data_IF_948053214258
#
_entry.id   IF_948053214258
#
_cell.length_a   1.000
_cell.length_b   1.000
_cell.length_c   1.000
_cell.angle_alpha   90.00
_cell.angle_beta   90.00
_cell.angle_gamma   90.00
#
_symmetry.space_group_name_H-M   'P 1'
#
loop_
_entity.id
_entity.type
_entity.pdbx_description
1 polymer ?
#
# COMPACT_ATOMS: atom_id res chain seq x y z
N UNK A 1 9.77 3.22 -19.72
CA UNK A 1 10.02 3.30 -18.31
C UNK A 1 9.46 4.19 -17.56
N UNK A 2 8.54 4.42 -16.15
CA UNK A 2 8.26 5.72 -15.34
C UNK A 2 8.89 5.64 -14.41
N UNK A 3 9.42 6.99 -14.43
CA UNK A 3 10.52 7.31 -13.08
C UNK A 3 9.60 8.30 -12.06
N UNK A 4 9.55 7.24 -11.01
CA UNK A 4 9.04 8.04 -9.81
C UNK A 4 10.34 8.65 -8.72
N UNK A 5 10.34 9.71 -8.55
CA UNK A 5 11.28 10.25 -7.38
C UNK A 5 10.98 9.99 -6.24
N UNK A 6 12.24 9.96 -5.75
CA UNK A 6 12.42 9.51 -4.28
C UNK A 6 13.04 10.26 -3.31
N UNK A 7 12.25 11.17 -2.08
CA UNK A 7 13.29 11.99 -1.32
C UNK A 7 13.22 11.21 0.34
N UNK A 8 14.57 10.93 1.16
CA UNK A 8 14.05 10.60 2.40
C UNK A 8 13.66 11.74 3.29
N UNK A 9 12.97 11.28 4.08
CA UNK A 9 12.62 12.02 5.54
C UNK A 9 13.54 12.49 6.11
N UNK A 10 13.42 13.49 7.24
CA UNK A 10 14.63 13.52 8.37
C UNK A 10 14.82 12.76 8.93
N UNK A 11 14.02 12.00 9.30
CA UNK A 11 14.50 10.98 10.59
C UNK A 11 14.80 9.46 10.01
N UNK A 12 14.92 9.67 8.39
CA UNK A 12 14.78 8.61 7.94
C UNK A 12 16.50 7.93 8.53
N UNK A 13 16.30 6.15 8.26
CA UNK A 13 17.51 5.80 7.95
C UNK A 13 17.72 6.01 6.56
N UNK A 14 19.21 6.62 6.38
CA UNK A 14 19.49 6.34 4.71
C UNK A 14 20.28 4.71 4.31
N UNK A 15 20.35 4.28 5.30
CA UNK A 15 21.48 2.83 5.16
C UNK A 15 20.70 1.54 4.64
N UNK A 16 19.28 2.02 4.68
CA UNK A 16 18.00 1.09 4.82
C UNK A 16 17.82 0.92 3.09
N UNK A 17 18.02 -0.29 2.18
CA UNK A 17 17.77 -0.19 0.65
C UNK A 17 16.15 0.82 -0.06
N UNK A 18 16.45 1.36 -0.37
CA UNK A 18 15.53 1.98 -0.98
C UNK A 18 14.30 0.89 -2.31
N UNK A 19 12.97 1.30 -2.34
CA UNK A 19 12.22 0.26 -2.68
C UNK A 19 12.31 -0.29 -4.43
N UNK A 20 12.72 -1.34 -4.39
CA UNK A 20 13.05 -2.52 -5.45
C UNK A 20 12.62 -3.88 -6.20
N UNK A 21 12.28 -4.27 -6.91
CA UNK A 21 11.60 -5.11 -7.61
C UNK A 21 12.22 -6.70 -7.77
N UNK A 22 12.08 -7.73 -6.71
CA UNK A 22 12.95 -8.48 -6.47
C UNK A 22 12.98 -9.21 -7.63
N UNK A 23 12.50 -9.61 -8.88
CA UNK A 23 12.42 -10.11 -9.88
C UNK A 23 12.32 -9.14 -11.09
N UNK A 24 12.99 -9.67 -11.95
CA UNK A 24 12.62 -8.97 -13.34
C UNK A 24 10.70 -8.83 -13.71
N UNK A 25 10.16 -9.59 -13.44
CA UNK A 25 8.71 -9.77 -13.27
C UNK A 25 8.04 -9.23 -12.39
N UNK A 26 8.23 -8.86 -11.39
CA UNK A 26 8.16 -8.47 -10.27
C UNK A 26 7.49 -6.87 -10.61
N UNK A 27 5.74 -7.23 -9.99
CA UNK A 27 4.97 -6.03 -10.42
C UNK A 27 4.89 -4.89 -8.86
N UNK A 28 5.75 -5.39 -7.87
CA UNK A 28 5.50 -4.61 -6.74
C UNK A 28 6.92 -4.33 -6.29
N UNK A 29 7.31 -3.00 -5.63
CA UNK A 29 8.77 -2.90 -5.10
C UNK A 29 8.81 -3.11 -3.50
N UNK A 30 8.89 -3.30 -3.10
CA UNK A 30 9.08 -3.64 -1.52
C UNK A 30 9.32 -2.69 -0.56
N UNK A 31 8.30 -2.20 0.32
CA UNK A 31 8.31 -1.23 0.95
C UNK A 31 9.08 -1.89 2.75
N UNK A 32 9.54 -0.98 3.54
CA UNK A 32 10.22 -1.35 4.96
C UNK A 32 9.88 -0.09 5.73
N UNK A 33 9.65 -0.79 6.81
CA UNK A 33 9.97 -0.03 8.10
C UNK A 33 10.76 0.86 8.65
N UNK A 34 10.84 2.25 8.42
CA UNK A 34 11.52 2.91 8.28
C UNK A 34 11.73 3.83 9.51
N UNK A 35 12.23 3.16 10.98
CA UNK A 35 11.71 3.92 12.51
C UNK A 35 12.75 5.06 12.77
N UNK A 36 11.90 5.85 13.22
CA UNK A 36 12.81 6.87 13.64
C UNK A 36 13.67 6.86 14.56
N UNK A 37 14.65 7.60 15.30
CA UNK A 37 15.54 6.60 15.99
C UNK A 37 14.77 6.38 17.38
N UNK A 38 14.09 6.46 18.05
CA UNK A 38 13.08 6.17 19.33
C UNK A 38 13.40 4.54 18.74
N UNK A 39 12.63 4.32 17.62
CA UNK A 39 11.67 2.80 18.11
C UNK A 39 12.85 2.14 17.12
N UNK A 40 13.82 2.27 16.38
CA UNK A 40 15.20 1.48 15.85
C UNK A 40 15.63 0.00 16.21
N UNK A 41 16.13 0.73 17.60
CA UNK A 41 16.52 -0.58 18.10
C UNK A 41 14.76 -1.81 18.32
N UNK A 42 14.03 -0.98 19.08
CA UNK A 42 12.91 -2.32 19.89
C UNK A 42 11.64 -2.48 18.86
N UNK A 43 11.76 -1.72 17.68
CA UNK A 43 10.43 -1.87 16.74
C UNK A 43 9.77 -1.64 17.18
N UNK A 44 8.34 -2.39 16.99
CA UNK A 44 7.05 -1.64 17.23
C UNK A 44 6.31 -3.02 17.41
N UNK A 45 5.45 -3.58 18.35
CA UNK A 45 4.45 -4.68 18.63
C UNK A 45 3.01 -4.03 18.61
N UNK A 46 2.58 -4.64 17.57
CA UNK A 46 1.01 -4.78 17.36
C UNK A 46 0.31 -6.27 18.01
N UNK A 47 -0.37 -5.78 18.64
CA UNK A 47 -1.27 -6.69 19.80
C UNK A 47 -2.40 -7.21 18.31
N UNK A 48 -3.24 -8.43 18.30
CA UNK A 48 -4.09 -9.11 17.78
C UNK A 48 -5.29 -7.26 17.89
N UNK A 49 -5.79 -7.18 16.55
CA UNK A 49 -6.69 -6.39 16.19
C UNK A 49 -6.28 -4.68 16.25
N UNK A 50 -5.47 -4.72 16.76
CA UNK A 50 -4.27 -3.55 16.57
C UNK A 50 -3.68 -3.10 15.36
N UNK A 51 -3.67 -1.78 14.71
CA UNK A 51 -2.98 -1.31 13.76
C UNK A 51 -2.26 0.35 14.30
N UNK A 52 -1.44 -0.08 13.21
CA UNK A 52 -0.79 1.36 13.44
C UNK A 52 -0.26 1.53 11.80
N UNK A 53 0.12 3.29 11.88
CA UNK A 53 0.91 3.88 11.15
C UNK A 53 2.51 3.45 10.91
N UNK A 54 3.24 3.19 10.00
CA UNK A 54 4.61 2.36 9.58
C UNK A 54 5.12 3.22 9.13
N UNK A 55 6.00 4.29 9.49
CA UNK A 55 6.84 5.33 8.84
C UNK A 55 7.60 4.17 7.93
N UNK A 56 7.97 5.01 6.33
CA UNK A 56 8.90 4.38 5.35
C UNK A 56 10.23 4.72 5.20
N UNK A 57 10.11 6.25 5.81
CA UNK A 57 11.16 7.11 5.99
C UNK A 57 11.63 7.94 4.33
N UNK A 58 10.15 7.94 3.24
CA UNK A 58 9.97 8.44 2.20
C UNK A 58 9.07 9.51 1.60
N UNK A 59 9.32 10.22 0.81
CA UNK A 59 8.50 11.07 -0.13
C UNK A 59 8.38 10.73 -1.55
N UNK A 60 7.60 10.73 -1.91
CA UNK A 60 7.14 10.71 -3.39
C UNK A 60 6.85 11.37 -4.41
N UNK A 61 7.29 11.41 -5.43
CA UNK A 61 6.70 12.31 -6.58
C UNK A 61 6.90 11.64 -7.48
N UNK A 62 5.37 11.65 -7.84
CA UNK A 62 4.59 10.52 -9.22
C UNK A 62 4.46 11.42 -10.27
N UNK A 63 4.79 11.11 -11.13
CA UNK A 63 4.39 11.72 -12.27
C UNK A 63 3.02 11.50 -12.53
N UNK A 64 2.41 12.90 -13.65
CA UNK A 64 0.96 12.75 -13.52
C UNK A 64 0.56 12.32 -14.65
N UNK A 65 -0.90 11.29 -14.34
CA UNK A 65 -1.00 10.12 -15.12
C UNK A 65 -0.94 8.91 -14.45
N UNK A 66 0.05 8.82 -13.20
CA UNK A 66 0.44 7.69 -12.54
C UNK A 66 -0.13 8.14 -11.14
N UNK A 67 -0.44 6.94 -10.10
CA UNK A 67 -0.71 6.60 -8.98
C UNK A 67 0.68 5.68 -8.60
N UNK A 68 0.62 5.51 -7.05
CA UNK A 68 1.21 4.58 -6.37
C UNK A 68 0.17 3.87 -5.57
N UNK A 69 -0.15 2.51 -5.69
CA UNK A 69 -0.41 1.61 -4.81
C UNK A 69 0.19 1.12 -3.84
N UNK A 70 -0.55 0.85 -2.56
CA UNK A 70 0.07 0.29 -1.60
C UNK A 70 -0.34 -0.81 -1.19
N UNK A 71 0.37 -2.19 -0.85
CA UNK A 71 -0.74 -3.75 -0.86
C UNK A 71 0.22 -4.23 -0.24
N UNK A 72 -0.48 -5.22 0.69
CA UNK A 72 -0.32 -6.45 1.45
C UNK A 72 0.66 -7.27 1.29
N UNK A 73 2.33 -7.38 1.68
CA UNK A 73 2.70 -9.19 1.21
C UNK A 73 1.97 -10.03 1.58
N UNK A 74 1.39 -10.76 0.67
CA UNK A 74 1.04 -12.49 0.79
C UNK A 74 1.80 -13.21 1.73
N UNK A 75 2.59 -13.03 1.93
CA UNK A 75 3.59 -14.16 3.13
C UNK A 75 3.26 -13.81 4.57
N UNK A 76 2.82 -12.58 4.79
CA UNK A 76 2.78 -11.56 6.10
C UNK A 76 1.10 -12.10 6.17
N UNK A 77 0.74 -11.91 4.98
CA UNK A 77 -1.14 -12.14 5.22
C UNK A 77 -1.44 -13.83 5.73
N UNK A 78 -0.52 -14.93 4.96
CA UNK A 78 -0.99 -15.45 4.97
C UNK A 78 -0.48 -16.38 6.47
N UNK A 79 1.12 -15.98 7.14
CA UNK A 79 1.30 -16.15 8.32
C UNK A 79 0.94 -16.16 9.09
N UNK A 80 0.92 -14.57 9.13
CA UNK A 80 0.43 -14.23 10.52
C UNK A 80 -0.67 -13.34 10.78
N UNK A 81 -1.34 -13.19 9.68
CA UNK A 81 -2.63 -12.26 9.37
C UNK A 81 -2.19 -10.91 9.33
N UNK A 82 -1.09 -10.56 8.75
CA UNK A 82 -0.92 -9.12 8.50
C UNK A 82 -1.36 -8.73 7.47
N UNK A 83 -2.29 -7.18 7.78
CA UNK A 83 -3.17 -6.49 6.29
C UNK A 83 -3.26 -4.97 6.46
N UNK A 84 -3.39 -4.52 5.51
CA UNK A 84 -3.57 -2.98 5.37
C UNK A 84 -4.69 -2.76 5.47
N UNK A 85 -5.86 -2.29 6.13
CA UNK A 85 -6.78 -1.97 6.36
C UNK A 85 -7.63 -1.30 5.08
N UNK A 86 -6.73 -0.58 4.55
CA UNK A 86 -6.85 0.51 3.31
C UNK A 86 -6.57 -0.11 1.83
N UNK A 87 -6.36 -1.19 2.30
CA UNK A 87 -5.61 -1.78 0.75
C UNK A 87 -6.64 -2.00 -0.42
N UNK A 88 -6.54 -1.44 -1.52
CA UNK A 88 -4.99 -1.23 -2.16
C UNK A 88 -4.99 0.63 -1.07
N UNK A 89 -3.98 0.83 -0.43
CA UNK A 89 -3.70 2.47 -0.66
C UNK A 89 -3.53 2.92 -2.07
N UNK A 90 -3.90 4.08 -1.67
CA UNK A 90 -3.64 4.97 -2.96
C UNK A 90 -2.94 6.65 -2.74
N UNK A 91 -1.75 6.90 -3.48
CA UNK A 91 -0.62 7.54 -3.24
C UNK A 91 -1.17 8.41 -4.46
N UNK A 92 -1.54 10.00 -4.31
CA UNK A 92 -1.85 10.33 -5.64
C UNK A 92 -0.85 11.28 -6.20
N UNK A 93 -0.95 11.38 -7.20
CA UNK A 93 0.51 11.63 -7.99
C UNK A 93 1.00 13.16 -7.99
N UNK A 94 -0.44 14.22 -6.71
CA UNK A 94 0.22 15.14 -6.56
C UNK A 94 0.67 15.45 -4.72
N UNK A 95 0.28 14.11 -4.13
CA UNK A 95 0.93 14.25 -2.93
C UNK A 95 2.55 14.26 -2.33
N UNK A 96 3.04 14.84 -1.42
CA UNK A 96 4.48 15.03 -1.48
C UNK A 96 4.15 14.98 0.23
N UNK A 97 3.31 14.22 1.05
CA UNK A 97 3.90 14.05 2.36
C UNK A 97 4.64 12.57 2.51
N UNK A 98 5.02 12.73 3.86
CA UNK A 98 5.61 11.21 4.19
C UNK A 98 4.77 9.91 3.71
N UNK A 99 5.33 9.13 2.71
CA UNK A 99 4.87 7.68 2.78
C UNK A 99 4.94 6.73 4.36
N UNK A 100 3.60 6.81 4.72
CA UNK A 100 3.50 5.31 5.78
C UNK A 100 2.49 4.53 5.21
N UNK A 101 2.96 3.48 5.91
CA UNK A 101 1.70 1.84 5.75
C UNK A 101 1.01 1.82 7.09
N UNK A 102 -0.35 2.26 7.10
CA UNK A 102 -1.15 1.17 8.16
C UNK A 102 -1.11 0.06 7.51
N UNK A 103 -0.73 -0.65 8.86
CA UNK A 103 -0.80 -2.15 9.21
C UNK A 103 -1.33 -2.45 10.38
N UNK A 104 -2.53 -3.37 9.64
CA UNK A 104 -2.90 -4.15 10.57
C UNK A 104 -2.77 -5.75 11.20
N UNK A 105 -2.85 -6.07 12.63
CA UNK A 105 -2.93 -7.60 12.51
C UNK A 105 -4.07 -8.14 13.07
N UNK A 106 -4.38 -8.96 11.89
CA UNK A 106 -5.62 -9.49 12.11
C UNK A 106 -5.55 -10.96 12.35
N UNK A 107 -4.71 -11.62 12.70
CA UNK A 107 -4.02 -12.40 13.58
C UNK A 107 -4.58 -12.57 14.79
N UNK A 108 -4.19 -13.94 15.46
CA UNK A 108 -4.55 -13.87 16.65
C UNK A 108 -3.13 -14.00 17.56
N UNK A 109 -1.89 -13.80 17.40
CA UNK A 109 -0.80 -13.69 17.92
C UNK A 109 0.06 -11.98 17.68
N UNK A 110 0.44 -11.68 18.90
CA UNK A 110 0.89 -10.41 18.76
C UNK A 110 2.24 -10.32 17.58
N UNK A 111 2.14 -9.25 16.89
CA UNK A 111 3.10 -9.22 15.44
C UNK A 111 4.56 -7.93 15.58
N UNK A 112 5.57 -8.51 15.69
CA UNK A 112 6.69 -7.81 15.60
C UNK A 112 6.84 -7.01 14.59
N UNK A 113 7.57 -5.98 14.31
CA UNK A 113 7.71 -5.12 13.55
C UNK A 113 8.83 -4.65 13.86
N UNK A 114 9.98 -5.22 13.21
CA UNK A 114 11.37 -4.58 13.40
C UNK A 114 12.04 -3.43 11.99
N UNK A 115 12.86 -2.81 12.52
CA UNK A 115 12.98 -1.48 11.45
C UNK A 115 13.65 -2.67 10.04
N UNK A 116 13.58 -2.09 8.99
CA UNK A 116 14.41 -2.51 8.38
C UNK A 116 13.41 -3.75 7.51
N UNK A 117 12.35 -4.24 8.30
CA UNK A 117 11.51 -4.65 8.15
C UNK A 117 10.47 -4.81 6.34
N UNK A 118 10.19 -5.89 5.44
CA UNK A 118 9.81 -5.68 4.56
C UNK A 118 8.52 -5.87 4.76
N UNK A 119 7.48 -4.64 4.93
CA UNK A 119 5.79 -4.91 5.69
C UNK A 119 4.71 -4.26 4.70
N UNK A 120 5.10 -4.02 3.33
CA UNK A 120 4.04 -3.42 2.15
C UNK A 120 4.92 -3.83 0.75
N UNK A 121 3.93 -3.52 0.10
CA UNK A 121 4.59 -3.70 -1.33
C UNK A 121 4.00 -2.13 -1.93
N UNK A 122 4.63 -1.97 -3.31
CA UNK A 122 3.84 -0.28 -3.69
C UNK A 122 4.12 -0.80 -5.13
N UNK A 123 2.99 -0.42 -6.08
CA UNK A 123 3.03 -0.47 -7.62
C UNK A 123 2.34 0.39 -7.96
N UNK A 124 3.25 0.79 -9.15
CA UNK A 124 2.88 2.03 -9.85
C UNK A 124 2.01 1.66 -10.92
N UNK A 125 0.98 2.70 -10.72
CA UNK A 125 -0.17 2.23 -11.51
C UNK A 125 -1.01 3.43 -12.86
N UNK A 126 -0.66 3.09 -14.01
CA UNK A 126 -2.07 4.29 -14.97
C UNK A 126 -3.04 4.92 -14.00
N UNK A 127 -3.41 6.03 -14.41
CA UNK A 127 -4.53 6.58 -13.78
C UNK A 127 -5.71 7.18 -14.83
N UNK A 128 -6.81 6.64 -15.22
CA UNK A 128 -7.53 7.38 -15.76
C UNK A 128 -8.47 8.30 -15.30
N UNK A 129 -8.83 9.04 -15.10
CA UNK A 129 -10.00 10.47 -14.50
C UNK A 129 -11.01 10.55 -15.49
N UNK A 130 -12.03 10.26 -14.92
CA UNK A 130 -13.61 10.67 -15.77
C UNK A 130 -14.03 11.52 -14.99
N UNK A 131 -14.77 12.04 -16.52
CA UNK A 131 -15.97 13.15 -16.11
C UNK A 131 -17.27 12.75 -15.54
N UNK A 132 -17.80 12.94 -14.47
CA UNK A 132 -18.85 12.55 -13.68
C UNK A 132 -20.25 13.55 -14.24
N UNK A 133 -21.49 12.99 -15.26
CA UNK A 133 -22.03 13.67 -15.74
C UNK A 133 -23.61 12.84 -15.40
N UNK A 134 -24.43 13.61 -14.27
CA UNK A 134 -26.21 13.55 -14.22
C UNK A 134 -26.82 13.12 -15.49
N UNK A 135 -27.28 11.76 -15.75
CA UNK A 135 -28.31 12.10 -16.97
C UNK A 135 -29.42 11.49 -16.59
N UNK A 136 -30.43 11.33 -17.46
CA UNK A 136 -32.54 11.28 -16.86
C UNK A 136 -32.37 9.73 -17.02
N UNK A 137 -31.62 9.16 -17.82
CA UNK A 137 -31.35 7.60 -17.96
C UNK A 137 -29.95 6.76 -18.63
N UNK A 138 -29.92 5.64 -18.14
CA UNK A 138 -28.95 4.77 -18.62
C UNK A 138 -28.87 3.97 -19.94
N UNK A 139 -28.43 3.44 -20.66
CA UNK A 139 -28.37 2.44 -21.63
C UNK A 139 -29.31 1.53 -21.08
N UNK A 140 -30.21 0.66 -21.69
CA UNK A 140 -30.17 -0.64 -21.06
C UNK A 140 -28.98 -1.89 -22.07
N UNK A 141 -28.80 -2.73 -20.72
CA UNK A 141 -28.02 -3.80 -20.74
C UNK A 141 -28.42 -5.37 -21.04
N UNK A 142 -28.07 -6.62 -21.26
CA UNK A 142 -28.55 -7.40 -21.48
C UNK A 142 -28.50 -8.42 -19.40
N UNK A 143 -27.85 -7.77 -18.76
CA UNK A 143 -27.70 -7.35 -17.64
C UNK A 143 -28.33 -7.08 -16.31
N UNK A 144 -28.87 -5.56 -16.84
CA UNK A 144 -29.53 -4.96 -16.08
C UNK A 144 -29.40 -4.33 -15.17
N UNK A 145 -30.14 -4.28 -14.32
CA UNK A 145 -29.75 -4.24 -12.49
C UNK A 145 -29.29 -5.48 -11.56
N UNK A 146 -29.29 -6.98 -12.44
CA UNK A 146 -28.55 -7.90 -11.67
C UNK A 146 -26.99 -7.79 -11.07
N UNK A 147 -27.08 -8.31 -9.71
CA UNK A 147 -25.83 -8.07 -9.24
C UNK A 147 -26.04 -9.03 -8.06
N UNK A 148 -25.15 -8.55 -6.92
CA UNK A 148 -25.26 -9.46 -5.70
C UNK A 148 -25.17 -11.10 -5.67
N UNK A 149 -24.56 -11.66 -6.68
CA UNK A 149 -24.72 -12.90 -7.16
C UNK A 149 -26.13 -12.94 -7.87
N UNK A 150 -26.58 -12.10 -8.43
CA UNK A 150 -27.48 -12.89 -9.54
C UNK A 150 -27.32 -13.90 -10.82
N UNK A 151 -26.02 -14.56 -10.53
CA UNK A 151 -25.84 -15.55 -11.72
C UNK A 151 -25.23 -16.47 -10.64
N UNK A 152 -25.77 -16.61 -9.34
CA UNK A 152 -26.04 -17.72 -9.00
C UNK A 152 -24.46 -18.12 -8.16
N UNK A 153 -24.14 -19.68 -7.92
CA UNK A 153 -22.72 -20.22 -7.29
C UNK A 153 -22.17 -20.93 -8.34
N UNK A 154 -22.80 -21.38 -9.24
CA UNK A 154 -22.50 -22.27 -10.03
C UNK A 154 -22.64 -22.49 -11.45
#
# INVERSE_FOLDING_TARGET
>A
MVTVALLWTEEADRDLPLPAYETEGAAGADLRANFGPDLRVDGMVLAPGARALIPTGLRLEIPVGYEVQVRPRSGLALKHGITLPNSPGTIDSDYRGPLGVIVMNAGDQPFHIQHGDRIAQMIVAPVVQARFTVVKALSDTDRGAGGFGSTGRG
#
